data_IF_925432166633
#
_entry.id   IF_925432166633
#
_cell.length_a   1.000
_cell.length_b   1.000
_cell.length_c   1.000
_cell.angle_alpha   90.00
_cell.angle_beta   90.00
_cell.angle_gamma   90.00
#
_symmetry.space_group_name_H-M   'P 1'
#
loop_
_entity.id
_entity.type
_entity.pdbx_description
1 polymer ?
#
# COMPACT_ATOMS: atom_id res chain seq x y z
N UNK A 1 36.38 4.93 -0.73
CA UNK A 1 35.66 4.03 -0.50
C UNK A 1 33.95 4.79 -1.01
N UNK A 2 32.71 3.68 -0.72
CA UNK A 2 31.81 4.26 -0.81
C UNK A 2 31.20 4.67 0.79
N UNK A 3 30.26 5.83 0.12
CA UNK A 3 30.04 6.74 1.27
C UNK A 3 30.52 6.90 2.88
N UNK A 4 32.02 6.95 2.33
CA UNK A 4 32.97 7.23 4.05
C UNK A 4 33.23 5.42 4.03
N UNK A 5 32.82 4.91 3.97
CA UNK A 5 32.81 3.32 4.13
C UNK A 5 33.95 2.35 3.44
N UNK A 6 34.71 1.26 4.51
CA UNK A 6 35.71 0.87 3.43
C UNK A 6 35.29 -0.42 2.54
N UNK A 7 35.24 -0.05 1.41
CA UNK A 7 34.76 -1.25 0.09
C UNK A 7 35.95 -2.49 -0.33
N UNK A 8 35.65 -3.56 -0.33
CA UNK A 8 36.84 -4.32 -0.50
C UNK A 8 35.71 -5.90 -1.16
N UNK A 9 36.97 -6.15 -2.23
CA UNK A 9 36.34 -7.31 -2.75
C UNK A 9 36.72 -7.50 -4.05
N UNK A 10 36.19 -8.28 -5.22
CA UNK A 10 35.87 -8.37 -6.12
C UNK A 10 34.76 -8.44 -6.84
N UNK A 11 33.94 -8.23 -7.86
CA UNK A 11 33.38 -7.86 -9.10
C UNK A 11 33.82 -7.90 -10.57
N UNK A 12 33.18 -9.30 -10.97
CA UNK A 12 33.13 -9.66 -12.30
C UNK A 12 32.13 -9.44 -12.97
N UNK A 13 32.14 -8.80 -13.88
CA UNK A 13 30.53 -8.50 -14.52
C UNK A 13 30.92 -9.03 -16.32
N UNK A 14 30.27 -9.75 -17.08
CA UNK A 14 30.25 -9.59 -18.30
C UNK A 14 28.78 -8.81 -19.14
N UNK A 15 28.60 -8.15 -19.64
CA UNK A 15 27.52 -7.90 -20.63
C UNK A 15 28.04 -7.68 -21.91
N UNK A 16 26.87 -9.05 -22.47
CA UNK A 16 26.96 -9.11 -23.71
C UNK A 16 25.40 -8.12 -24.28
N UNK A 17 25.77 -7.63 -25.11
CA UNK A 17 24.38 -7.04 -26.20
C UNK A 17 24.01 -7.68 -27.02
N UNK A 18 22.75 -7.79 -27.55
CA UNK A 18 22.08 -8.36 -28.24
C UNK A 18 22.59 -8.11 -29.81
N UNK A 19 22.81 -9.20 -29.96
CA UNK A 19 23.67 -9.97 -31.51
C UNK A 19 23.29 -9.32 -32.70
N UNK A 20 21.71 -8.48 -32.57
CA UNK A 20 21.60 -7.61 -33.60
C UNK A 20 20.45 -6.49 -32.61
N UNK A 21 20.02 -5.12 -33.15
CA UNK A 21 20.15 -4.05 -32.38
C UNK A 21 18.61 -3.80 -33.01
N UNK A 22 17.72 -5.31 -33.42
CA UNK A 22 16.62 -4.93 -34.27
C UNK A 22 15.33 -5.51 -33.47
N UNK A 23 15.15 -5.81 -32.03
CA UNK A 23 13.79 -5.67 -31.23
C UNK A 23 14.13 -5.02 -29.84
N UNK A 24 13.21 -4.19 -30.03
CA UNK A 24 13.01 -3.18 -28.56
C UNK A 24 12.97 -3.89 -27.19
N UNK A 25 12.68 -5.16 -27.05
CA UNK A 25 13.07 -5.93 -26.00
C UNK A 25 14.01 -7.22 -25.77
N UNK A 26 14.85 -7.01 -26.57
CA UNK A 26 15.95 -7.90 -26.25
C UNK A 26 16.71 -7.30 -25.35
N UNK A 27 16.71 -7.66 -24.04
CA UNK A 27 17.45 -7.58 -23.03
C UNK A 27 18.77 -7.92 -23.38
N UNK A 28 19.72 -7.04 -22.39
CA UNK A 28 21.40 -7.68 -22.00
C UNK A 28 21.47 -8.71 -21.58
N UNK A 29 22.18 -10.03 -21.78
CA UNK A 29 22.75 -10.82 -21.31
C UNK A 29 24.02 -10.81 -19.87
N UNK A 30 24.11 -10.94 -18.93
CA UNK A 30 24.34 -10.47 -18.12
C UNK A 30 25.62 -11.92 -17.24
N UNK A 31 26.62 -11.40 -17.45
CA UNK A 31 27.06 -13.10 -16.51
C UNK A 31 28.05 -12.24 -14.74
N UNK A 32 27.95 -13.21 -13.67
CA UNK A 32 29.06 -12.35 -12.80
C UNK A 32 29.29 -13.00 -11.80
N UNK A 33 30.56 -12.34 -11.48
CA UNK A 33 30.52 -13.14 -9.77
C UNK A 33 30.95 -11.68 -9.02
N UNK A 34 30.36 -11.48 -7.96
CA UNK A 34 30.64 -10.68 -7.11
C UNK A 34 30.82 -11.12 -5.64
N UNK A 35 31.80 -10.73 -5.25
CA UNK A 35 32.04 -10.81 -3.43
C UNK A 35 32.48 -9.45 -2.58
N UNK A 36 31.60 -8.76 -2.12
CA UNK A 36 31.99 -7.37 -2.02
C UNK A 36 31.86 -7.59 -0.35
N UNK A 37 32.41 -6.94 0.44
CA UNK A 37 32.30 -6.18 1.91
C UNK A 37 32.15 -5.04 1.77
N UNK A 38 31.54 -4.04 1.84
CA UNK A 38 30.75 -3.05 2.17
C UNK A 38 30.37 -2.37 3.99
N UNK A 39 31.61 -1.93 4.61
CA UNK A 39 31.28 -1.67 5.91
C UNK A 39 31.20 -2.75 6.72
N UNK A 40 29.86 -2.94 7.12
CA UNK A 40 29.69 -4.26 8.05
C UNK A 40 29.25 -5.53 6.98
N UNK A 41 28.75 -5.04 5.61
CA UNK A 41 28.29 -5.84 4.91
C UNK A 41 28.63 -6.72 3.96
N UNK A 42 28.28 -7.85 3.82
CA UNK A 42 28.96 -9.22 3.25
C UNK A 42 28.01 -9.61 1.78
N UNK A 43 28.22 -9.26 0.72
CA UNK A 43 27.32 -9.92 -0.51
C UNK A 43 28.13 -10.71 -0.89
N UNK A 44 27.36 -12.07 -1.22
CA UNK A 44 28.22 -13.03 -2.30
C UNK A 44 27.03 -13.13 -3.63
N UNK A 45 26.86 -12.66 -4.89
CA UNK A 45 25.98 -13.33 -5.28
C UNK A 45 27.02 -13.74 -7.26
N UNK A 46 26.70 -14.65 -7.48
CA UNK A 46 26.99 -15.14 -8.86
C UNK A 46 25.61 -16.15 -9.93
N UNK A 47 26.11 -15.84 -10.54
CA UNK A 47 25.12 -16.60 -11.92
C UNK A 47 25.12 -15.74 -13.12
N UNK A 48 24.23 -15.92 -14.04
CA UNK A 48 23.68 -15.76 -15.69
C UNK A 48 22.77 -14.91 -15.39
N UNK A 49 21.93 -14.35 -16.59
CA UNK A 49 20.65 -13.62 -16.69
C UNK A 49 20.92 -13.59 -18.23
N UNK A 50 20.59 -14.61 -19.26
CA UNK A 50 20.45 -14.11 -20.51
C UNK A 50 18.52 -15.40 -20.99
N UNK A 51 18.89 -15.80 -21.72
CA UNK A 51 17.59 -16.60 -22.08
C UNK A 51 16.61 -17.15 -20.97
N UNK A 52 17.82 -17.72 -20.06
CA UNK A 52 17.03 -18.72 -18.94
C UNK A 52 18.35 -17.54 -17.57
N UNK A 53 17.67 -17.50 -16.53
CA UNK A 53 18.07 -16.55 -15.21
C UNK A 53 18.71 -18.20 -14.54
N UNK A 54 19.68 -17.90 -13.91
CA UNK A 54 20.48 -18.47 -12.86
C UNK A 54 21.28 -17.68 -12.17
N UNK A 55 20.86 -17.59 -10.90
CA UNK A 55 21.66 -16.53 -10.20
C UNK A 55 21.26 -16.62 -8.86
N UNK A 56 22.40 -16.60 -7.84
CA UNK A 56 22.62 -17.44 -6.82
C UNK A 56 22.99 -15.72 -5.60
N UNK A 57 22.39 -15.53 -4.41
CA UNK A 57 22.70 -14.40 -4.31
C UNK A 57 22.59 -14.82 -2.60
N UNK A 58 23.68 -14.38 -1.34
CA UNK A 58 23.96 -14.73 -0.03
C UNK A 58 24.26 -13.42 0.28
N UNK A 59 23.64 -12.86 1.66
CA UNK A 59 23.81 -11.91 2.13
C UNK A 59 24.41 -12.18 3.40
N UNK A 60 25.25 -12.06 4.24
CA UNK A 60 26.24 -12.67 5.37
C UNK A 60 26.66 -11.50 6.22
N UNK A 61 26.56 -10.85 6.90
CA UNK A 61 24.81 -10.18 6.64
C UNK A 61 24.89 -8.86 5.34
N UNK A 62 23.47 -8.23 5.12
CA UNK A 62 23.36 -6.87 4.16
C UNK A 62 23.02 -5.94 5.48
N UNK A 63 23.83 -4.84 5.93
CA UNK A 63 23.53 -3.74 6.54
C UNK A 63 22.47 -2.61 5.80
N UNK A 64 22.01 -2.30 5.91
CA UNK A 64 20.55 -1.51 4.66
C UNK A 64 21.10 -0.17 4.81
N UNK A 65 21.82 0.70 6.02
CA UNK A 65 22.26 1.59 6.09
C UNK A 65 23.96 1.87 5.16
N UNK A 66 24.43 0.65 5.02
CA UNK A 66 25.88 1.18 3.95
C UNK A 66 25.38 1.30 2.66
N UNK A 67 24.38 0.46 1.84
CA UNK A 67 23.87 1.35 0.75
C UNK A 67 22.59 2.39 0.33
N UNK A 68 21.75 2.10 1.29
CA UNK A 68 20.84 3.30 1.08
C UNK A 68 20.70 4.12 2.13
N UNK A 69 20.54 5.68 1.86
CA UNK A 69 20.77 6.76 3.03
C UNK A 69 19.32 6.42 3.35
N UNK A 70 19.01 6.80 4.86
CA UNK A 70 18.29 6.69 5.71
C UNK A 70 17.48 5.42 6.07
N UNK A 71 17.96 4.28 5.37
CA UNK A 71 17.89 3.08 5.55
C UNK A 71 18.72 2.81 6.84
N UNK A 72 17.97 1.66 7.69
CA UNK A 72 19.04 1.15 8.88
C UNK A 72 18.29 -0.64 8.50
N UNK A 73 19.09 -1.27 9.51
CA UNK A 73 18.65 -2.50 10.48
C UNK A 73 19.46 -3.88 8.84
N UNK A 74 19.76 -4.94 9.18
CA UNK A 74 19.95 -5.85 8.65
C UNK A 74 19.60 -6.86 8.01
N UNK A 75 19.70 -7.41 6.72
CA UNK A 75 18.87 -8.93 6.34
C UNK A 75 20.37 -9.76 5.67
N UNK A 76 19.98 -10.97 6.56
CA UNK A 76 20.85 -12.18 6.46
C UNK A 76 19.91 -13.29 5.87
N UNK A 77 20.54 -14.02 4.54
CA UNK A 77 19.97 -15.34 3.90
C UNK A 77 20.56 -15.43 2.62
N UNK A 78 19.62 -16.17 1.99
CA UNK A 78 20.30 -16.93 0.23
C UNK A 78 18.81 -16.11 -0.19
N UNK A 79 18.79 -15.76 -1.49
CA UNK A 79 17.90 -15.62 -2.66
C UNK A 79 18.43 -16.44 -4.17
N UNK A 80 17.73 -17.17 -4.61
CA UNK A 80 17.51 -18.06 -5.65
C UNK A 80 16.97 -17.40 -7.24
N UNK A 81 17.17 -17.18 -8.45
CA UNK A 81 16.30 -17.26 -9.37
C UNK A 81 17.01 -18.07 -10.12
N UNK A 82 15.85 -19.14 -11.06
CA UNK A 82 16.15 -19.82 -12.01
C UNK A 82 14.90 -19.81 -12.80
N UNK A 83 15.40 -20.36 -13.73
CA UNK A 83 14.68 -20.61 -15.05
C UNK A 83 14.42 -19.26 -16.35
N UNK A 84 13.48 -20.02 -16.99
CA UNK A 84 12.86 -18.68 -17.97
C UNK A 84 13.40 -17.41 -17.87
N UNK A 85 13.65 -16.94 -18.41
CA UNK A 85 13.64 -15.29 -18.18
C UNK A 85 12.57 -14.39 -18.29
N UNK A 86 11.52 -14.94 -18.78
CA UNK A 86 9.99 -14.37 -18.94
C UNK A 86 9.15 -14.98 -17.44
N UNK A 87 10.03 -16.14 -16.98
CA UNK A 87 9.06 -16.37 -15.41
C UNK A 87 10.31 -17.46 -14.80
N UNK A 88 11.37 -16.28 -14.04
CA UNK A 88 11.67 -17.14 -13.57
C UNK A 88 11.38 -17.83 -12.35
N UNK A 89 12.09 -18.77 -11.66
CA UNK A 89 11.21 -19.69 -10.22
C UNK A 89 12.48 -18.79 -9.09
N UNK A 90 11.46 -18.38 -7.89
CA UNK A 90 11.96 -17.91 -6.76
C UNK A 90 12.75 -19.19 -5.69
N UNK A 91 13.29 -19.12 -4.97
CA UNK A 91 13.26 -19.74 -3.82
C UNK A 91 14.73 -18.98 -3.05
N UNK A 92 14.00 -18.26 -1.60
CA UNK A 92 14.48 -17.60 -0.74
C UNK A 92 14.33 -18.10 0.61
N UNK A 93 15.22 -17.90 0.94
CA UNK A 93 15.09 -17.71 2.73
C UNK A 93 15.82 -17.14 3.32
N UNK A 94 15.40 -15.82 3.95
CA UNK A 94 15.80 -14.18 3.95
C UNK A 94 15.50 -14.04 5.39
N UNK A 95 16.28 -13.56 6.45
CA UNK A 95 15.86 -13.13 7.78
C UNK A 95 15.98 -11.60 7.64
N UNK A 96 15.24 -10.46 7.99
CA UNK A 96 15.83 -9.02 8.19
C UNK A 96 15.72 -9.54 9.83
N UNK A 97 16.06 -8.02 10.42
CA UNK A 97 16.15 -7.25 11.93
C UNK A 97 16.62 -5.67 11.62
N UNK A 98 15.37 -5.15 12.48
CA UNK A 98 15.45 -3.81 12.66
C UNK A 98 15.58 -2.93 11.73
N UNK A 99 14.76 -3.72 10.67
CA UNK A 99 14.34 -2.79 9.41
C UNK A 99 13.98 -1.42 9.41
N UNK A 100 14.43 -0.45 8.68
CA UNK A 100 13.86 0.64 8.47
C UNK A 100 14.35 1.17 7.30
N UNK A 101 13.00 2.02 6.91
CA UNK A 101 13.52 2.63 5.52
C UNK A 101 12.68 4.31 5.47
N UNK A 102 12.45 5.52 5.32
CA UNK A 102 12.23 6.84 5.84
C UNK A 102 11.52 6.00 7.61
N UNK A 103 10.12 6.50 7.25
CA UNK A 103 8.82 6.38 8.44
C UNK A 103 8.52 5.14 8.75
N UNK A 104 8.54 3.88 7.58
CA UNK A 104 8.41 2.53 7.91
C UNK A 104 9.49 1.96 8.21
N UNK A 105 9.11 1.16 9.46
CA UNK A 105 9.83 0.33 10.25
C UNK A 105 9.16 -1.25 10.59
N UNK A 106 10.16 -2.52 10.74
CA UNK A 106 9.95 -3.76 11.03
C UNK A 106 11.06 -4.23 11.85
N UNK A 107 10.28 -4.97 12.97
CA UNK A 107 10.86 -5.32 13.97
C UNK A 107 11.86 -6.42 13.36
N UNK A 108 11.42 -7.30 12.74
CA UNK A 108 11.54 -8.58 12.15
C UNK A 108 10.58 -8.63 10.82
N UNK A 109 11.67 -9.53 9.84
CA UNK A 109 10.77 -9.76 8.67
C UNK A 109 11.27 -11.34 8.76
N UNK A 110 11.16 -12.25 8.05
CA UNK A 110 11.20 -13.84 7.25
C UNK A 110 10.57 -13.71 6.13
N UNK A 111 11.47 -14.08 4.97
CA UNK A 111 10.61 -14.46 3.59
C UNK A 111 11.59 -16.39 3.22
N UNK A 112 10.12 -17.22 3.27
CA UNK A 112 10.60 -18.47 3.16
C UNK A 112 10.23 -18.95 2.07
N UNK A 113 10.67 -19.61 1.42
CA UNK A 113 10.05 -20.63 0.32
C UNK A 113 10.66 -21.02 -0.98
N UNK A 114 9.92 -21.29 -1.68
CA UNK A 114 10.23 -21.72 -3.18
C UNK A 114 8.77 -21.56 -4.35
N UNK A 115 9.05 -20.73 -5.36
CA UNK A 115 8.09 -20.74 -6.23
C UNK A 115 8.93 -21.17 -7.79
N UNK A 116 9.03 -22.42 -7.78
CA UNK A 116 9.87 -23.29 -9.08
C UNK A 116 9.46 -22.08 -10.42
N UNK A 117 10.20 -21.82 -11.25
CA UNK A 117 10.14 -21.10 -12.37
C UNK A 117 9.09 -22.46 -13.40
N UNK A 118 8.29 -21.95 -14.47
CA UNK A 118 7.65 -22.69 -15.93
C UNK A 118 6.40 -23.31 -15.09
N UNK A 119 6.40 -24.64 -15.39
CA UNK A 119 4.98 -25.47 -14.78
C UNK A 119 5.09 -26.03 -13.30
N UNK A 120 6.06 -25.51 -12.79
CA UNK A 120 6.32 -26.28 -11.27
C UNK A 120 5.49 -25.46 -10.20
N UNK A 121 4.72 -26.14 -8.92
CA UNK A 121 4.17 -25.56 -8.25
C UNK A 121 5.05 -25.28 -6.63
N UNK A 122 4.84 -24.29 -6.23
CA UNK A 122 5.62 -24.02 -4.62
C UNK A 122 5.06 -22.86 -3.90
N UNK A 123 5.37 -22.72 -2.85
CA UNK A 123 5.12 -21.75 -1.53
C UNK A 123 6.02 -20.86 -1.23
N UNK A 124 5.31 -19.30 -1.24
CA UNK A 124 6.59 -18.59 -0.74
C UNK A 124 5.56 -17.59 0.64
N UNK A 125 6.27 -17.57 1.83
CA UNK A 125 5.88 -17.11 2.79
C UNK A 125 6.54 -15.82 3.36
N UNK A 126 5.50 -14.61 3.70
CA UNK A 126 6.69 -13.42 4.29
C UNK A 126 5.88 -12.94 5.64
N UNK A 127 6.37 -12.93 6.49
CA UNK A 127 6.44 -13.05 7.92
C UNK A 127 6.68 -11.71 8.84
N UNK A 128 6.41 -10.61 8.98
CA UNK A 128 6.81 -9.52 9.66
C UNK A 128 6.13 -9.40 10.67
N UNK A 129 7.12 -8.93 12.21
CA UNK A 129 6.68 -8.38 13.16
C UNK A 129 6.92 -6.98 13.81
N UNK A 130 6.06 -6.04 14.33
CA UNK A 130 6.47 -4.68 15.02
C UNK A 130 6.73 -3.86 13.77
N UNK A 131 5.38 -3.99 12.44
CA UNK A 131 5.39 -3.35 11.43
C UNK A 131 5.26 -1.66 11.44
N UNK A 132 5.96 -0.56 11.55
CA UNK A 132 5.24 0.83 11.46
C UNK A 132 4.89 0.65 10.05
N UNK A 133 3.91 1.53 9.54
CA UNK A 133 3.43 2.08 8.48
C UNK A 133 2.02 2.60 8.23
N UNK A 134 2.24 4.14 8.81
CA UNK A 134 1.87 5.27 9.24
C UNK A 134 0.57 4.33 10.26
N UNK A 135 0.54 2.97 10.92
CA UNK A 135 -0.60 2.79 12.20
C UNK A 135 0.84 1.45 12.25
N UNK A 136 0.70 0.86 13.60
CA UNK A 136 1.01 -0.14 14.37
C UNK A 136 0.63 -1.28 14.10
N UNK A 137 1.27 -2.38 13.65
CA UNK A 137 0.84 -3.94 13.40
C UNK A 137 1.99 -4.21 14.31
N UNK A 138 1.09 -5.31 15.01
CA UNK A 138 1.99 -6.52 15.57
C UNK A 138 2.36 -7.37 14.69
N UNK A 139 1.54 -8.02 13.45
CA UNK A 139 2.04 -9.15 12.53
C UNK A 139 1.72 -8.51 11.05
N UNK A 140 2.34 -8.94 10.64
CA UNK A 140 1.71 -9.17 8.79
C UNK A 140 2.40 -10.59 8.33
N UNK A 141 1.35 -11.41 8.14
CA UNK A 141 1.92 -12.71 7.26
C UNK A 141 1.18 -12.40 5.78
N UNK A 142 2.00 -12.86 4.66
CA UNK A 142 1.75 -13.73 3.12
C UNK A 142 1.82 -14.49 2.85
N UNK A 143 1.23 -15.32 2.21
CA UNK A 143 1.46 -16.60 1.53
C UNK A 143 0.99 -16.65 0.10
N UNK A 144 1.76 -16.94 -1.08
CA UNK A 144 1.81 -16.85 -1.96
C UNK A 144 1.87 -18.30 -2.76
N UNK A 145 0.86 -19.45 -2.99
CA UNK A 145 0.90 -20.45 -3.53
C UNK A 145 0.32 -20.81 -4.98
N UNK A 146 1.11 -22.14 -5.31
CA UNK A 146 1.02 -22.40 -6.93
C UNK A 146 2.08 -21.95 -7.78
N UNK A 147 1.73 -21.55 -9.12
CA UNK A 147 3.09 -21.66 -9.94
C UNK A 147 2.98 -20.04 -9.81
N UNK A 148 4.00 -19.62 -10.50
CA UNK A 148 4.86 -18.08 -10.81
C UNK A 148 3.67 -17.40 -11.31
N UNK A 149 3.12 -18.05 -12.65
CA UNK A 149 2.28 -17.64 -13.28
C UNK A 149 0.84 -17.75 -12.86
N UNK A 150 0.82 -18.14 -11.72
CA UNK A 150 -0.90 -18.38 -11.45
C UNK A 150 -0.85 -18.49 -10.52
N UNK A 151 -1.13 -18.06 -9.19
CA UNK A 151 -0.68 -17.77 -7.75
C UNK A 151 -2.32 -17.88 -7.07
N UNK A 152 -2.65 -18.49 -6.02
CA UNK A 152 -3.48 -17.82 -4.76
C UNK A 152 -2.69 -17.68 -3.69
N UNK A 153 -2.90 -16.44 -3.05
CA UNK A 153 -2.32 -15.46 -2.14
C UNK A 153 -3.44 -15.67 -1.35
N UNK A 154 -3.09 -15.35 -0.36
CA UNK A 154 -3.54 -15.17 1.26
C UNK A 154 -2.95 -13.29 2.22
N UNK A 155 -2.91 -12.89 2.64
CA UNK A 155 -2.58 -11.78 3.58
C UNK A 155 -3.55 -12.05 5.15
N UNK A 156 -2.83 -11.25 5.94
CA UNK A 156 -3.28 -11.20 7.60
C UNK A 156 -2.50 -10.09 8.11
N UNK A 157 -3.04 -9.59 8.66
CA UNK A 157 -2.59 -7.91 9.65
C UNK A 157 -3.60 -7.74 10.60
N UNK A 158 -2.50 -7.91 11.80
CA UNK A 158 -3.25 -7.54 13.06
C UNK A 158 -2.45 -6.46 13.87
N UNK A 159 -3.19 -5.69 14.45
CA UNK A 159 -2.61 -4.79 15.49
C UNK A 159 -3.47 -3.73 16.17
N UNK A 160 -2.99 -2.69 16.81
CA UNK A 160 -4.13 -2.00 17.88
C UNK A 160 -5.37 -1.22 16.74
N UNK A 161 -5.26 -1.15 15.98
CA UNK A 161 -6.67 -0.50 15.09
C UNK A 161 -7.18 -1.66 14.91
N UNK A 162 -6.94 -3.05 14.47
CA UNK A 162 -7.60 -4.06 14.38
C UNK A 162 -7.18 -5.14 13.59
N UNK A 163 -7.90 -5.75 12.65
CA UNK A 163 -7.37 -6.93 11.70
C UNK A 163 -7.96 -6.86 10.06
N UNK A 164 -6.89 -6.97 9.69
CA UNK A 164 -7.51 -7.74 8.39
C UNK A 164 -7.27 -9.36 7.84
N UNK A 165 -8.04 -9.99 6.90
CA UNK A 165 -7.77 -11.09 6.45
C UNK A 165 -7.93 -10.64 4.89
N UNK A 166 -7.24 -11.46 4.22
CA UNK A 166 -7.74 -11.26 2.68
C UNK A 166 -7.22 -12.91 2.25
N UNK A 167 -8.36 -12.86 1.08
CA UNK A 167 -7.33 -14.25 0.20
C UNK A 167 -7.85 -13.96 -1.31
N UNK A 168 -7.36 -14.34 -2.80
CA UNK A 168 -7.60 -13.99 -3.59
C UNK A 168 -6.61 -14.95 -4.71
N UNK A 169 -6.59 -14.32 -6.07
CA UNK A 169 -6.08 -15.32 -6.83
C UNK A 169 -5.62 -14.10 -8.05
N UNK A 170 -4.41 -14.25 -8.43
CA UNK A 170 -3.73 -14.01 -9.81
C UNK A 170 -2.88 -15.04 -11.15
N UNK A 171 -3.21 -14.33 -12.13
CA UNK A 171 -2.46 -15.26 -12.77
C UNK A 171 -2.21 -14.12 -13.95
N UNK A 172 -0.81 -14.19 -14.35
CA UNK A 172 -0.03 -13.62 -15.75
C UNK A 172 -1.13 -13.83 -17.23
N UNK A 173 -1.46 -12.66 -17.46
CA UNK A 173 -2.06 -11.83 -18.96
C UNK A 173 -1.54 -11.15 -19.76
N UNK A 174 -0.63 -12.03 -20.27
CA UNK A 174 0.25 -11.07 -21.34
C UNK A 174 1.32 -10.45 -20.17
N UNK A 175 1.58 -9.34 -20.93
CA UNK A 175 2.90 -8.28 -19.87
C UNK A 175 2.17 -7.69 -18.61
N UNK A 176 0.80 -8.19 -18.20
CA UNK A 176 0.15 -7.89 -17.29
C UNK A 176 -0.27 -8.56 -16.02
N UNK A 177 -1.12 -8.77 -15.40
CA UNK A 177 -1.65 -9.93 -14.54
C UNK A 177 -3.35 -9.51 -14.10
N UNK A 178 -4.10 -10.66 -14.26
CA UNK A 178 -5.39 -10.37 -13.91
C UNK A 178 -5.71 -11.70 -12.69
N UNK A 179 -6.50 -11.28 -11.89
CA UNK A 179 -7.04 -11.71 -10.18
C UNK A 179 -8.28 -11.16 -9.89
N UNK A 180 -8.73 -11.81 -8.75
CA UNK A 180 -9.44 -12.08 -8.21
C UNK A 180 -9.16 -11.53 -6.82
N UNK A 181 -9.62 -10.56 -5.77
CA UNK A 181 -9.86 -10.90 -4.63
C UNK A 181 -11.10 -11.80 -4.24
N UNK A 182 -11.08 -12.67 -3.47
CA UNK A 182 -12.15 -14.03 -3.12
C UNK A 182 -12.71 -13.57 -1.97
N UNK A 183 -11.93 -13.08 -0.92
CA UNK A 183 -12.63 -12.97 0.00
C UNK A 183 -11.62 -11.63 0.59
N UNK A 184 -12.36 -10.72 1.51
CA UNK A 184 -11.55 -9.81 2.45
C UNK A 184 -12.56 -9.16 3.83
N UNK A 185 -11.78 -9.46 4.91
CA UNK A 185 -12.21 -9.39 5.78
C UNK A 185 -11.55 -8.70 7.09
N UNK A 186 -12.04 -7.05 7.16
CA UNK A 186 -11.39 -5.79 8.03
C UNK A 186 -12.27 -5.89 9.40
N UNK A 187 -12.00 -6.08 10.55
CA UNK A 187 -11.80 -5.99 11.84
C UNK A 187 -11.32 -5.02 12.64
N UNK A 188 -11.85 -3.75 12.17
CA UNK A 188 -11.60 -2.71 13.17
C UNK A 188 -11.28 -3.42 14.66
N UNK A 189 -10.66 -2.66 15.69
CA UNK A 189 -10.78 -2.84 17.08
C UNK A 189 -11.92 -2.31 17.65
N UNK A 190 -12.76 -1.23 17.05
CA UNK A 190 -13.79 -0.79 17.13
C UNK A 190 -14.85 -0.75 16.14
N UNK A 191 -16.15 -0.89 16.28
CA UNK A 191 -17.05 -0.59 15.44
C UNK A 191 -17.41 -1.95 14.35
N UNK A 192 -17.74 -2.14 13.33
CA UNK A 192 -18.26 -3.23 12.86
C UNK A 192 -17.34 -3.97 11.81
N UNK A 193 -17.50 -4.95 11.75
CA UNK A 193 -16.82 -5.54 10.69
C UNK A 193 -17.42 -5.78 9.00
N UNK A 194 -16.25 -5.49 8.46
CA UNK A 194 -16.49 -5.64 6.75
C UNK A 194 -15.96 -6.20 5.94
N UNK A 195 -16.72 -6.91 5.25
CA UNK A 195 -16.38 -8.16 4.72
C UNK A 195 -16.87 -7.43 2.75
N UNK A 196 -16.13 -8.27 2.15
CA UNK A 196 -16.43 -8.23 0.81
C UNK A 196 -17.29 -9.06 0.26
N UNK A 197 -18.01 -8.62 -0.58
CA UNK A 197 -19.56 -9.26 -0.95
C UNK A 197 -19.79 -10.30 -2.02
N UNK A 198 -18.72 -10.20 -2.69
CA UNK A 198 -18.84 -11.03 -4.24
C UNK A 198 -17.17 -10.57 -4.00
N UNK A 199 -16.20 -11.81 -4.98
CA UNK A 199 -15.05 -11.33 -5.73
C UNK A 199 -15.14 -10.06 -6.14
N UNK A 200 -14.28 -9.98 -6.06
CA UNK A 200 -13.47 -8.50 -6.59
C UNK A 200 -12.13 -8.55 -7.79
N UNK A 201 -12.71 -8.74 -9.15
CA UNK A 201 -12.12 -8.91 -10.24
C UNK A 201 -11.08 -7.82 -10.51
N UNK A 202 -10.17 -7.66 -10.78
CA UNK A 202 -8.76 -7.10 -11.12
C UNK A 202 -7.97 -7.11 -12.58
N UNK A 203 -7.25 -6.16 -12.87
CA UNK A 203 -6.68 -6.44 -14.40
C UNK A 203 -5.71 -5.38 -14.12
N UNK A 204 -4.28 -5.73 -14.20
CA UNK A 204 -2.96 -4.80 -13.73
C UNK A 204 -2.01 -5.30 -15.48
N UNK A 205 -1.44 -3.95 -16.19
CA UNK A 205 -0.57 -4.13 -16.96
C UNK A 205 -0.76 -2.87 -17.62
N UNK A 206 0.28 -2.66 -18.26
CA UNK A 206 0.36 -1.49 -19.15
C UNK A 206 0.62 0.31 -18.90
N UNK A 207 0.41 0.09 -17.86
CA UNK A 207 0.49 1.18 -17.26
C UNK A 207 -1.21 1.45 -16.59
N UNK A 208 -1.86 0.51 -17.31
CA UNK A 208 -3.68 0.37 -16.28
C UNK A 208 -3.78 -0.22 -15.37
N UNK A 209 -4.88 -0.31 -14.00
CA UNK A 209 -5.02 -0.87 -13.48
C UNK A 209 -6.55 -0.63 -13.70
N UNK A 210 -7.27 -2.22 -13.21
CA UNK A 210 -8.93 -2.00 -13.48
C UNK A 210 -9.17 -2.55 -12.14
N UNK A 211 -10.61 -2.28 -11.08
CA UNK A 211 -10.83 -2.94 -10.59
C UNK A 211 -12.28 -2.64 -10.96
N UNK A 212 -13.08 -4.01 -10.73
CA UNK A 212 -14.82 -4.13 -11.55
C UNK A 212 -14.92 -3.95 -10.13
N UNK A 213 -16.78 -3.15 -10.09
CA UNK A 213 -17.27 -2.48 -8.76
C UNK A 213 -17.35 -3.66 -8.20
N UNK A 214 -17.05 -3.49 -6.61
CA UNK A 214 -16.87 -4.42 -5.53
C UNK A 214 -17.39 -3.85 -4.05
N UNK A 215 -18.01 -3.83 -3.61
CA UNK A 215 -18.73 -3.60 -2.37
C UNK A 215 -18.43 -4.40 -1.08
N UNK A 216 -18.14 -3.75 0.05
CA UNK A 216 -18.24 -4.23 1.45
C UNK A 216 -19.26 -4.19 2.01
N UNK A 217 -20.29 -4.27 2.94
CA UNK A 217 -20.67 -4.30 3.74
C UNK A 217 -19.96 -4.41 5.38
N UNK A 218 -20.54 -3.58 6.20
CA UNK A 218 -20.03 -3.58 7.67
C UNK A 218 -21.38 -4.18 8.44
N UNK A 219 -21.50 -4.84 9.59
CA UNK A 219 -22.20 -5.75 10.12
C UNK A 219 -23.04 -4.46 10.73
N UNK A 220 -23.14 -3.52 10.83
CA UNK A 220 -24.16 -2.97 11.47
C UNK A 220 -25.09 -1.96 10.63
N UNK A 221 -24.48 -2.57 9.11
CA UNK A 221 -25.33 -2.06 7.97
C UNK A 221 -24.88 -1.18 7.36
N UNK A 222 -23.29 -0.46 7.52
CA UNK A 222 -22.92 0.41 6.59
C UNK A 222 -22.40 -0.22 5.32
N UNK A 223 -22.26 0.48 3.72
CA UNK A 223 -21.90 -0.18 2.68
C UNK A 223 -20.75 0.50 1.76
N UNK A 224 -19.85 0.39 1.69
CA UNK A 224 -18.90 0.96 0.60
C UNK A 224 -18.76 0.16 -0.80
N UNK A 225 -18.96 0.82 -2.09
CA UNK A 225 -18.55 0.46 -2.95
C UNK A 225 -17.47 1.14 -4.11
N UNK A 226 -16.39 0.16 -4.55
CA UNK A 226 -15.42 1.04 -5.20
C UNK A 226 -15.17 0.66 -6.58
N UNK A 227 -15.24 1.00 -8.00
CA UNK A 227 -14.27 0.39 -9.14
C UNK A 227 -13.60 1.57 -9.44
N UNK A 228 -12.57 0.94 -10.12
CA UNK A 228 -12.02 1.64 -11.18
C UNK A 228 -11.16 1.03 -12.54
N UNK A 229 -10.96 1.97 -13.45
CA UNK A 229 -10.18 1.93 -14.38
C UNK A 229 -9.33 3.02 -15.02
N UNK A 230 -8.44 3.02 -14.28
CA UNK A 230 -7.48 3.90 -14.52
C UNK A 230 -6.68 3.59 -15.71
N UNK A 231 -6.24 4.44 -16.47
CA UNK A 231 -6.52 5.97 -16.76
C UNK A 231 -7.53 6.22 -17.27
N UNK A 232 -8.58 4.82 -17.86
CA UNK A 232 -9.21 5.53 -18.66
C UNK A 232 -10.40 6.20 -18.59
N UNK A 233 -11.47 5.58 -17.24
CA UNK A 233 -12.25 5.98 -16.75
C UNK A 233 -12.49 6.63 -15.56
N UNK A 234 -11.14 6.27 -14.59
CA UNK A 234 -10.67 6.73 -13.25
C UNK A 234 -11.31 5.70 -12.42
N UNK A 235 -11.72 6.71 -11.13
CA UNK A 235 -12.50 5.85 -10.02
C UNK A 235 -13.84 6.29 -9.90
N UNK A 236 -14.96 5.40 -8.87
CA UNK A 236 -15.58 5.81 -8.26
C UNK A 236 -15.62 4.84 -7.52
N UNK A 237 -16.67 5.82 -6.07
CA UNK A 237 -16.68 5.52 -4.88
C UNK A 237 -17.69 5.93 -4.08
N UNK A 238 -18.83 5.15 -3.61
CA UNK A 238 -19.95 5.20 -2.65
C UNK A 238 -20.05 4.76 -2.07
N UNK A 239 -20.61 5.35 -0.67
CA UNK A 239 -20.63 5.11 0.79
C UNK A 239 -21.79 5.41 1.86
N UNK A 240 -22.65 4.60 2.11
CA UNK A 240 -23.65 5.01 3.07
C UNK A 240 -23.48 4.30 4.51
N UNK A 241 -23.41 5.62 5.69
CA UNK A 241 -23.56 4.64 7.05
C UNK A 241 -22.02 4.26 7.36
N UNK A 242 -21.04 5.06 6.89
CA UNK A 242 -19.71 4.89 7.15
C UNK A 242 -19.71 5.19 8.60
N UNK A 243 -19.20 4.49 9.82
CA UNK A 243 -18.58 4.60 11.04
C UNK A 243 -17.60 5.93 10.57
N UNK A 244 -17.42 7.21 11.79
CA UNK A 244 -16.57 7.84 11.47
C UNK A 244 -15.33 7.53 12.22
N UNK A 245 -15.50 6.58 13.34
CA UNK A 245 -14.39 6.13 13.69
C UNK A 245 -13.81 5.05 13.07
N UNK A 246 -13.95 4.74 11.83
CA UNK A 246 -13.21 4.45 11.05
C UNK A 246 -12.00 4.99 10.48
N UNK A 247 -11.94 6.28 10.89
CA UNK A 247 -10.89 7.41 10.54
C UNK A 247 -9.59 8.04 11.62
N UNK A 248 -10.54 7.65 12.73
CA UNK A 248 -9.79 7.54 14.41
C UNK A 248 -7.96 7.18 14.14
N UNK A 249 -7.79 6.15 13.82
CA UNK A 249 -6.21 5.80 13.77
C UNK A 249 -5.44 7.08 13.12
N UNK A 250 -6.64 7.63 12.26
CA UNK A 250 -4.91 9.19 12.05
C UNK A 250 -5.06 10.27 12.27
N UNK A 251 -6.17 10.75 13.25
CA UNK A 251 -6.63 11.37 13.86
C UNK A 251 -5.20 11.58 14.66
N UNK A 252 -4.13 13.37 14.81
CA UNK A 252 -3.25 13.55 15.59
C UNK A 252 -3.93 13.41 16.91
N UNK A 253 -3.03 12.14 17.83
CA UNK A 253 -3.18 12.40 19.29
C UNK A 253 -3.74 13.63 19.88
N UNK A 254 -4.78 13.93 21.15
CA UNK A 254 -4.27 14.91 22.13
C UNK A 254 -2.88 15.18 22.63
N UNK A 255 -2.77 16.20 23.65
CA UNK A 255 -1.68 16.73 24.15
C UNK A 255 -1.03 15.65 25.08
N UNK A 256 -1.87 14.51 25.78
CA UNK A 256 -1.92 13.85 26.56
C UNK A 256 -1.88 12.34 25.94
N UNK A 257 -1.43 12.56 24.68
CA UNK A 257 -1.54 11.09 23.94
C UNK A 257 -2.20 9.85 23.57
N UNK A 258 -3.11 10.50 23.93
CA UNK A 258 -4.73 10.01 24.03
C UNK A 258 -5.94 10.07 23.21
N UNK A 259 -6.08 8.86 21.92
CA UNK A 259 -6.69 9.02 21.15
C UNK A 259 -8.38 9.70 21.11
N UNK A 260 -8.45 10.87 20.13
CA UNK A 260 -9.96 11.03 20.17
C UNK A 260 -10.90 9.92 19.63
N UNK A 261 -12.36 10.32 19.85
CA UNK A 261 -13.57 9.42 19.62
C UNK A 261 -14.06 10.07 18.79
N UNK A 262 -14.70 9.54 17.34
CA UNK A 262 -15.51 9.86 16.86
C UNK A 262 -16.70 9.37 16.86
N UNK A 263 -18.45 10.41 17.07
CA UNK A 263 -19.14 9.32 17.15
C UNK A 263 -19.90 9.89 15.26
N UNK A 264 -20.14 9.12 15.24
CA UNK A 264 -21.81 9.75 13.85
C UNK A 264 -21.02 8.55 12.88
N UNK A 265 -21.99 8.95 11.33
CA UNK A 265 -22.18 8.41 10.29
C UNK A 265 -21.64 8.90 8.90
N UNK A 266 -21.36 9.17 7.86
CA UNK A 266 -21.22 9.47 6.67
C UNK A 266 -21.46 8.54 5.20
N UNK A 267 -22.23 9.67 5.03
CA UNK A 267 -22.24 8.88 2.92
C UNK A 267 -21.10 9.52 2.57
N UNK A 268 -20.52 8.88 1.38
CA UNK A 268 -19.71 9.68 0.45
C UNK A 268 -19.66 8.77 -0.89
N UNK A 269 -19.83 10.11 -1.93
CA UNK A 269 -19.87 9.83 -3.55
C UNK A 269 -18.50 10.82 -3.59
N UNK A 270 -17.69 9.42 -4.63
CA UNK A 270 -16.89 10.10 -4.79
C UNK A 270 -16.10 9.57 -6.61
N UNK A 271 -16.01 10.45 -7.66
CA UNK A 271 -15.76 10.50 -8.97
C UNK A 271 -14.36 11.00 -9.14
N UNK A 272 -13.18 10.47 -9.57
CA UNK A 272 -11.78 11.32 -10.15
C UNK A 272 -11.97 10.24 -11.71
N UNK A 273 -11.27 11.20 -12.24
CA UNK A 273 -10.45 11.45 -13.35
C UNK A 273 -9.14 11.28 -13.78
N UNK A 274 -8.38 11.01 -14.57
CA UNK A 274 -6.98 11.63 -14.74
C UNK A 274 -7.22 12.64 -15.19
N UNK A 275 -6.51 14.05 -15.20
CA UNK A 275 -6.18 14.97 -15.67
C UNK A 275 -4.70 15.26 -15.74
N UNK A 276 -4.11 16.08 -16.26
CA UNK A 276 -2.93 16.23 -16.78
C UNK A 276 -1.83 15.31 -15.64
N UNK A 277 -1.06 15.52 -14.90
CA UNK A 277 -0.28 14.56 -14.62
C UNK A 277 -1.09 14.03 -13.06
N UNK A 278 -1.93 14.73 -12.44
CA UNK A 278 -2.86 14.70 -11.74
C UNK A 278 -3.91 14.03 -11.78
N UNK A 279 -5.18 14.35 -10.94
CA UNK A 279 -6.53 14.00 -11.04
C UNK A 279 -7.58 14.79 -11.14
N UNK A 280 -8.78 14.72 -11.58
CA UNK A 280 -9.97 15.77 -11.94
C UNK A 280 -11.26 15.03 -11.30
N UNK A 281 -12.12 15.93 -10.63
CA UNK A 281 -13.30 15.18 -9.97
C UNK A 281 -14.10 15.81 -8.87
N UNK A 282 -14.77 14.91 -8.19
CA UNK A 282 -15.71 15.53 -7.10
C UNK A 282 -15.30 14.51 -6.33
N UNK A 283 -15.43 15.00 -4.48
CA UNK A 283 -16.05 14.05 -3.78
C UNK A 283 -16.90 15.05 -2.92
N UNK A 284 -18.31 14.18 -2.59
CA UNK A 284 -19.28 14.88 -1.87
C UNK A 284 -19.71 13.73 -0.58
N UNK A 285 -19.15 14.11 0.42
CA UNK A 285 -19.62 13.47 1.82
C UNK A 285 -20.77 14.47 3.04
N UNK A 286 -21.52 13.81 3.16
CA UNK A 286 -22.75 13.65 4.07
C UNK A 286 -22.61 13.37 5.11
N UNK A 287 -22.99 13.98 6.35
CA UNK A 287 -23.58 13.06 7.72
C UNK A 287 -25.13 14.09 8.24
N UNK A 288 -25.83 13.33 8.87
CA UNK A 288 -26.85 13.68 9.72
C UNK A 288 -26.24 14.56 10.96
N UNK A 289 -25.68 13.51 11.66
CA UNK A 289 -25.08 14.31 12.91
C UNK A 289 -24.01 13.66 13.39
N UNK A 290 -22.99 14.35 14.41
CA UNK A 290 -21.69 13.24 14.90
C UNK A 290 -21.24 14.50 16.10
N UNK A 291 -20.01 13.92 16.16
CA UNK A 291 -19.37 14.47 17.26
C UNK A 291 -17.87 14.20 17.62
N UNK A 292 -17.04 14.61 18.46
CA UNK A 292 -15.95 14.74 18.54
C UNK A 292 -16.02 14.65 20.20
N UNK A 293 -15.25 13.16 20.53
CA UNK A 293 -15.45 13.04 22.54
C UNK A 293 -13.69 12.51 22.90
N UNK A 294 -13.94 13.22 24.00
CA UNK A 294 -12.66 12.69 24.90
C UNK A 294 -11.99 10.89 24.91
N UNK A 295 -12.93 10.29 24.72
CA UNK A 295 -12.98 8.56 24.62
C UNK A 295 -13.98 7.93 24.11
N UNK A 296 -14.16 6.19 23.80
CA UNK A 296 -15.39 6.30 23.24
C UNK A 296 -16.77 5.90 24.59
N UNK A 297 -15.78 5.81 25.86
CA UNK A 297 -16.84 6.00 26.62
C UNK A 297 -17.57 7.09 27.20
N UNK A 298 -17.48 8.43 26.33
CA UNK A 298 -17.87 9.70 27.21
C UNK A 298 -18.76 9.49 26.93
N UNK A 299 -20.34 9.96 27.50
CA UNK A 299 -21.51 10.46 27.73
C UNK A 299 -21.51 11.21 26.78
N UNK A 300 -20.72 12.60 26.63
CA UNK A 300 -20.48 13.98 26.01
C UNK A 300 -19.57 14.00 24.75
N UNK A 301 -20.26 14.69 24.04
CA UNK A 301 -19.49 15.16 22.74
C UNK A 301 -18.62 16.50 22.92
N UNK A 302 -17.43 16.57 23.11
CA UNK A 302 -16.76 18.00 23.03
C UNK A 302 -17.28 19.00 21.85
N UNK A 303 -17.86 18.56 21.11
CA UNK A 303 -18.01 19.66 20.05
C UNK A 303 -19.08 18.27 19.35
N UNK A 304 -20.15 18.97 18.92
CA UNK A 304 -21.21 18.14 17.85
C UNK A 304 -21.41 18.56 17.02
N UNK A 305 -21.86 17.95 15.80
CA UNK A 305 -22.27 18.88 14.56
C UNK A 305 -23.62 18.35 14.47
N UNK A 306 -24.54 18.56 12.95
CA UNK A 306 -25.75 18.25 12.55
C UNK A 306 -25.09 19.09 11.26
N UNK A 307 -26.02 18.05 10.25
CA UNK A 307 -25.87 18.80 9.25
C UNK A 307 -24.89 19.08 7.79
N UNK A 308 -23.46 17.87 8.59
CA UNK A 308 -22.70 17.93 7.57
C UNK A 308 -22.71 18.08 6.40
N UNK A 309 -22.46 18.83 5.20
CA UNK A 309 -22.29 18.66 4.04
C UNK A 309 -20.40 19.11 3.66
N UNK A 310 -19.83 18.47 3.08
CA UNK A 310 -18.65 18.69 2.47
C UNK A 310 -18.66 18.29 1.16
N UNK A 311 -18.25 19.26 -0.19
CA UNK A 311 -17.88 19.14 -1.42
C UNK A 311 -17.01 19.55 -2.21
N UNK A 312 -16.10 18.64 -2.26
CA UNK A 312 -14.64 19.21 -2.94
C UNK A 312 -14.41 18.90 -4.41
N UNK A 313 -13.97 19.79 -5.53
CA UNK A 313 -14.09 19.43 -6.75
C UNK A 313 -12.48 19.27 -7.02
N UNK A 314 -12.19 18.74 -7.33
CA UNK A 314 -10.67 18.45 -7.96
C UNK A 314 -10.40 19.26 -9.60
N UNK A 315 -9.08 19.75 -9.70
CA UNK A 315 -8.33 19.90 -11.29
C UNK A 315 -7.35 19.49 -11.14
N UNK A 316 -6.78 19.67 -12.18
CA UNK A 316 -5.18 18.46 -12.34
C UNK A 316 -4.01 19.40 -11.67
N UNK A 317 -4.62 20.69 -10.86
CA UNK A 317 -3.46 21.50 -10.31
C UNK A 317 -3.99 22.23 -9.35
N UNK A 318 -5.63 22.20 -9.00
CA UNK A 318 -6.32 23.10 -8.06
C UNK A 318 -7.32 22.13 -7.20
N UNK A 319 -7.71 22.53 -6.08
CA UNK A 319 -8.66 22.13 -5.03
C UNK A 319 -9.76 22.59 -5.16
N UNK A 320 -10.73 23.05 -4.92
CA UNK A 320 -11.61 23.81 -3.80
C UNK A 320 -13.02 22.79 -3.70
N UNK A 321 -12.77 23.20 -2.34
CA UNK A 321 -14.12 22.54 -0.83
C UNK A 321 -14.64 23.49 -0.30
N UNK A 322 -16.02 23.10 -0.08
CA UNK A 322 -17.15 23.95 0.43
C UNK A 322 -17.41 23.10 2.01
N UNK A 323 -17.68 23.37 3.00
CA UNK A 323 -17.61 22.59 4.08
C UNK A 323 -19.02 23.98 5.22
N UNK A 324 -20.23 22.96 5.43
CA UNK A 324 -21.24 23.86 5.92
C UNK A 324 -21.97 22.60 6.62
N UNK A 325 -21.76 22.92 8.00
CA UNK A 325 -22.53 22.34 9.21
C UNK A 325 -22.76 23.07 10.53
N UNK A 326 -23.89 22.49 11.16
CA UNK A 326 -24.35 23.14 12.11
C UNK A 326 -23.55 22.83 13.08
N UNK A 327 -23.03 23.46 14.34
CA UNK A 327 -22.46 22.89 15.48
C UNK A 327 -22.83 23.47 16.61
N UNK A 328 -23.49 22.19 17.66
CA UNK A 328 -24.03 22.11 18.58
C UNK A 328 -25.51 23.53 18.68
N UNK A 329 -25.78 23.87 19.87
CA UNK A 329 -26.72 24.68 19.44
C UNK A 329 -26.27 26.36 19.84
N UNK A 330 -24.91 26.46 18.84
CA UNK A 330 -24.20 27.85 18.84
C UNK A 330 -24.46 28.57 17.28
N UNK A 331 -24.64 27.32 16.64
CA UNK A 331 -25.02 28.37 15.13
C UNK A 331 -24.25 27.26 13.82
N UNK A 332 -23.84 27.84 12.74
CA UNK A 332 -23.86 27.62 11.45
C UNK A 332 -22.04 27.69 11.01
N UNK A 333 -21.67 26.67 10.91
CA UNK A 333 -20.01 27.10 10.11
C UNK A 333 -20.17 26.90 8.76
N UNK A 334 -19.67 27.77 7.81
CA UNK A 334 -19.84 27.57 7.08
C UNK A 334 -17.46 28.17 6.35
N UNK A 335 -17.27 26.85 5.52
CA UNK A 335 -15.66 27.16 5.04
C UNK A 335 -15.79 26.85 3.79
N UNK A 336 -14.79 27.73 2.99
CA UNK A 336 -14.30 27.63 1.73
C UNK A 336 -12.30 27.33 1.80
N UNK A 337 -12.45 26.05 0.95
CA UNK A 337 -11.16 26.05 0.76
C UNK A 337 -10.37 26.59 -0.70
N UNK A 338 -10.12 27.10 -0.96
CA UNK A 338 -8.93 27.13 -1.98
C UNK A 338 -7.37 26.92 -2.24
N UNK A 339 -6.97 25.93 -2.54
CA UNK A 339 -5.67 25.37 -2.63
C UNK A 339 -4.88 24.72 -4.08
N UNK A 340 -4.09 25.38 -4.81
CA UNK A 340 -3.27 24.77 -5.41
C UNK A 340 -2.48 23.32 -5.32
N UNK A 341 -2.26 22.32 -5.99
CA UNK A 341 -1.70 21.36 -5.47
C UNK A 341 -0.59 20.81 -6.59
N UNK A 342 0.49 20.08 -6.58
CA UNK A 342 1.25 19.05 -7.39
C UNK A 342 2.15 18.04 -7.09
N UNK A 343 1.70 17.20 -7.89
CA UNK A 343 2.31 15.51 -7.99
C UNK A 343 1.32 15.08 -6.78
N UNK A 344 0.18 15.59 -6.31
CA UNK A 344 -0.90 14.80 -5.18
C UNK A 344 -0.48 15.64 -3.62
N UNK A 345 0.56 16.76 -3.59
CA UNK A 345 0.81 17.59 -2.24
C UNK A 345 0.30 18.59 -2.90
N UNK A 346 -0.75 19.32 -1.42
CA UNK A 346 -1.09 20.76 -1.37
C UNK A 346 -0.26 21.88 -1.64
N UNK A 347 -0.42 22.52 -1.81
CA UNK A 347 0.40 23.72 -2.18
C UNK A 347 -0.16 24.81 -1.08
N UNK A 348 0.30 26.06 -1.23
CA UNK A 348 -0.43 27.27 -0.44
C UNK A 348 -1.51 27.43 -0.89
N UNK A 349 -2.38 27.64 -0.21
CA UNK A 349 -4.14 27.92 -0.49
C UNK A 349 -4.88 29.10 0.70
N UNK A 350 -5.84 29.12 0.50
CA UNK A 350 -6.67 29.79 1.67
C UNK A 350 -7.90 29.28 1.79
N UNK A 351 -8.30 29.69 3.29
CA UNK A 351 -9.14 29.12 3.98
C UNK A 351 -10.17 30.01 4.36
N UNK A 352 -11.15 30.33 4.17
CA UNK A 352 -11.96 31.02 4.55
C UNK A 352 -13.17 30.71 5.26
N UNK A 353 -13.63 31.23 6.47
CA UNK A 353 -15.19 30.51 7.36
C UNK A 353 -15.35 31.30 7.76
N UNK A 354 -16.59 31.11 7.93
CA UNK A 354 -17.79 31.87 8.65
C UNK A 354 -18.74 31.52 10.18
N UNK A 355 -18.75 32.08 10.69
CA UNK A 355 -19.38 31.24 11.85
C UNK A 355 -20.87 32.17 12.54
N UNK A 356 -22.14 31.76 12.08
CA UNK A 356 -23.17 32.79 12.71
C UNK A 356 -23.59 31.88 13.64
#
# INVERSE_FOLDING_TARGET
GLRGRRLAGRAQVELHGPAQAAAPDAGFDLAGDIDLRLGNSHVVARGEMAERIDVEARLAPLQLDDLLPGAGGRIEGTLQLAGPRAAPGIEADLTGRDLRWGEYTAGSLRLLGDLPGGRGNGRLTLAAQAVQAGVLLDSVGIEARGRIDALEASARARGDIGALDLTGSLQRAGPGWRGALDALRLAPSRGAVWNLQSPARFALGGGRWQVDESCFLGTDGGSLCVAADWPRNGLTASGRQLPLALVEPWLPPREDGTPWALRGEVAIDARLRPAGNGFAGNVALTSTDGGLRFSPRARRDVVSYSDLALDATFDANSLEATLATGIDDTGRVRAELRTGWDAYAPLSGRLDADID
#
